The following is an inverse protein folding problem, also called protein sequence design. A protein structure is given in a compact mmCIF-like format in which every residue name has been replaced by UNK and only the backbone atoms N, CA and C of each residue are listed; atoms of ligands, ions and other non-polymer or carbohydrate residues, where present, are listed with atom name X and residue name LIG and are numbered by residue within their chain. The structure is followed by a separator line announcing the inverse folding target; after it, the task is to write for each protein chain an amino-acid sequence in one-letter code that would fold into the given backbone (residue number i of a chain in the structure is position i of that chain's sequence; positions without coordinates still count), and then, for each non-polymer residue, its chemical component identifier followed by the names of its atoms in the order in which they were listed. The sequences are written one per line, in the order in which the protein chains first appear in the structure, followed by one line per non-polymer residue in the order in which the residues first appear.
data_IF_781281353915
#
_entry.id   IF_781281353915
#
_cell.length_a   1.000
_cell.length_b   1.000
_cell.length_c   1.000
_cell.angle_alpha   90.00
_cell.angle_beta   90.00
_cell.angle_gamma   90.00
#
_symmetry.space_group_name_H-M   'P 1'
#
loop_
_entity.id
_entity.type
_entity.pdbx_description
1 polymer ?
#
# COMPACT_ATOMS: atom_id res chain seq x y z
N UNK A 1 18.74 -10.55 10.25
CA UNK A 1 18.78 -9.27 10.30
C UNK A 1 17.85 -8.72 9.33
N UNK A 2 16.97 -7.74 9.90
CA UNK A 2 15.70 -7.24 9.41
C UNK A 2 15.86 -6.25 8.14
N UNK A 3 15.22 -6.70 6.56
CA UNK A 3 16.18 -5.93 5.84
C UNK A 3 15.07 -5.17 5.15
N UNK A 4 13.72 -5.13 5.46
CA UNK A 4 12.05 -4.63 5.21
C UNK A 4 11.57 -4.21 6.52
N UNK A 5 10.93 -2.77 6.22
CA UNK A 5 10.46 -2.31 7.54
C UNK A 5 9.15 -1.86 6.95
N UNK A 6 7.95 -1.97 7.87
CA UNK A 6 6.79 -1.38 7.36
C UNK A 6 6.02 -1.02 8.43
N UNK A 7 5.48 0.22 8.65
CA UNK A 7 4.26 1.28 9.22
C UNK A 7 3.02 1.47 8.44
N UNK A 8 2.34 1.19 9.04
CA UNK A 8 0.85 1.93 9.15
C UNK A 8 0.25 2.26 10.11
N UNK A 9 -0.90 3.23 10.28
CA UNK A 9 -1.53 3.93 10.80
C UNK A 9 -2.88 3.88 11.04
N UNK A 10 -3.62 2.97 11.70
CA UNK A 10 -5.53 3.01 11.52
C UNK A 10 -5.89 3.98 12.80
N UNK A 11 -6.82 4.99 12.54
CA UNK A 11 -7.73 5.23 13.33
C UNK A 11 -8.68 4.52 13.84
N UNK A 12 -9.35 3.67 12.72
CA UNK A 12 -10.56 2.45 13.84
C UNK A 12 -10.26 2.22 15.10
N UNK A 13 -9.36 1.97 14.90
CA UNK A 13 -8.57 0.77 15.87
C UNK A 13 -7.61 1.02 17.49
N UNK A 14 -7.74 2.47 16.79
CA UNK A 14 -7.22 3.65 17.80
C UNK A 14 -8.01 3.79 19.51
N UNK A 15 -7.62 3.71 20.45
CA UNK A 15 -7.90 4.09 21.68
C UNK A 15 -8.79 5.55 21.79
N UNK A 16 -9.83 5.60 22.26
CA UNK A 16 -10.75 6.37 22.17
C UNK A 16 -9.80 8.34 22.18
N UNK A 17 -9.14 8.44 22.95
CA UNK A 17 -8.46 9.53 23.51
C UNK A 17 -7.09 9.67 21.91
N UNK A 18 -7.17 8.88 21.23
CA UNK A 18 -5.74 8.85 20.37
C UNK A 18 -6.41 9.01 18.70
N UNK A 19 -6.05 9.97 18.01
CA UNK A 19 -6.67 9.88 16.96
C UNK A 19 -6.36 8.78 15.51
N UNK A 20 -5.05 8.06 16.30
CA UNK A 20 -4.41 7.25 14.94
C UNK A 20 -3.58 5.76 16.27
N UNK A 21 -4.17 4.46 16.07
CA UNK A 21 -3.10 3.97 16.42
C UNK A 21 -1.76 2.99 15.23
N UNK A 22 -0.32 3.13 15.71
CA UNK A 22 0.50 3.28 14.85
C UNK A 22 1.33 2.29 14.76
N UNK A 23 2.05 1.38 14.34
CA UNK A 23 2.49 -0.08 14.56
C UNK A 23 3.40 0.05 13.04
N UNK A 24 4.47 -0.28 13.48
CA UNK A 24 5.80 -0.56 12.93
C UNK A 24 6.48 -2.20 12.92
N UNK A 25 6.39 -2.53 11.96
CA UNK A 25 6.38 -4.17 11.43
C UNK A 25 7.88 -4.02 11.07
N UNK A 26 8.85 -5.19 11.17
CA UNK A 26 10.03 -6.06 10.54
C UNK A 26 9.47 -7.13 9.99
N UNK A 27 10.46 -7.24 8.80
CA UNK A 27 10.46 -8.87 7.96
C UNK A 27 11.71 -9.86 8.92
N UNK A 28 11.79 -10.71 9.11
CA UNK A 28 12.97 -11.81 9.10
C UNK A 28 12.22 -12.82 8.12
N UNK A 29 13.02 -14.14 8.07
CA UNK A 29 13.36 -14.67 6.71
C UNK A 29 12.05 -15.24 6.31
N UNK A 30 11.06 -15.62 7.72
CA UNK A 30 9.94 -16.43 8.25
C UNK A 30 8.64 -15.14 7.62
N UNK A 31 8.34 -14.35 8.27
CA UNK A 31 7.17 -13.82 8.67
C UNK A 31 7.32 -12.06 8.79
N UNK A 32 6.41 -11.20 8.98
CA UNK A 32 6.34 -9.93 9.25
C UNK A 32 5.75 -9.97 10.22
N UNK A 33 6.39 -9.09 11.30
CA UNK A 33 6.42 -8.95 12.79
C UNK A 33 6.18 -7.78 13.44
N UNK A 34 4.76 -7.65 14.03
CA UNK A 34 4.89 -6.33 14.73
C UNK A 34 5.73 -5.75 15.76
N UNK A 35 6.65 -4.20 15.68
CA UNK A 35 7.80 -4.48 16.84
C UNK A 35 7.48 -3.11 17.41
N UNK A 36 7.00 -2.52 17.25
CA UNK A 36 6.16 -1.15 17.91
C UNK A 36 4.79 -0.63 17.40
N UNK A 37 4.17 -0.77 19.06
CA UNK A 37 2.89 -0.15 18.82
C UNK A 37 2.29 1.30 19.25
N UNK A 38 2.04 2.43 18.55
CA UNK A 38 1.73 3.77 19.42
C UNK A 38 0.44 4.26 19.09
N UNK A 39 0.12 4.89 20.50
CA UNK A 39 -1.40 5.64 20.42
C UNK A 39 -0.83 7.49 20.53
N UNK A 40 -1.20 7.73 18.52
CA UNK A 40 -0.59 8.86 18.11
C UNK A 40 -1.95 10.12 18.62
N UNK A 41 -1.75 11.47 19.43
CA UNK A 41 -2.40 11.84 19.45
C UNK A 41 -3.06 12.92 18.17
N UNK A 42 -2.07 12.61 17.63
CA UNK A 42 -2.68 13.07 15.72
C UNK A 42 -1.54 12.22 14.43
N UNK A 43 -1.62 13.26 13.40
CA UNK A 43 -0.92 13.07 12.34
C UNK A 43 -0.38 13.74 11.73
N UNK A 44 0.13 15.09 12.48
CA UNK A 44 1.27 15.57 12.52
C UNK A 44 2.45 15.51 11.88
N UNK A 45 3.40 15.88 10.91
CA UNK A 45 4.48 15.29 10.90
C UNK A 45 5.47 15.19 12.32
N UNK A 46 4.99 16.20 12.92
CA UNK A 46 6.26 16.44 14.22
C UNK A 46 5.56 14.92 15.39
N UNK A 47 4.76 14.68 14.76
CA UNK A 47 4.24 13.32 16.05
C UNK A 47 4.91 12.01 15.39
N UNK A 48 4.70 12.26 14.08
CA UNK A 48 5.51 11.09 13.52
C UNK A 48 6.79 10.89 13.85
N UNK A 49 7.98 12.46 14.01
CA UNK A 49 8.97 12.70 14.30
C UNK A 49 9.76 12.01 15.41
N UNK A 50 8.70 12.48 16.41
CA UNK A 50 8.83 12.20 17.77
C UNK A 50 8.68 10.90 18.30
N UNK A 51 8.00 10.20 17.15
CA UNK A 51 7.58 8.56 17.57
C UNK A 51 8.85 7.59 17.18
N UNK A 52 9.81 8.56 15.94
CA UNK A 52 10.45 7.53 15.07
C UNK A 52 11.92 7.83 16.20
N UNK A 53 12.17 9.16 16.67
CA UNK A 53 13.21 9.53 17.64
C UNK A 53 13.47 9.02 18.80
N UNK A 54 11.67 8.40 19.11
CA UNK A 54 11.73 8.12 20.66
C UNK A 54 12.52 5.97 20.18
N UNK A 55 11.64 5.77 19.15
CA UNK A 55 11.52 4.29 18.82
C UNK A 55 13.30 4.05 18.66
N UNK A 56 14.64 4.99 17.53
CA UNK A 56 15.78 5.25 17.85
C UNK A 56 16.46 5.26 18.64
N UNK A 57 16.08 6.02 20.15
CA UNK A 57 16.93 6.41 21.09
C UNK A 57 16.37 5.30 22.19
N UNK A 58 14.89 4.26 21.97
CA UNK A 58 15.11 3.30 22.78
C UNK A 58 16.23 2.11 22.06
N UNK A 59 16.42 2.02 21.35
CA UNK A 59 17.00 1.18 20.39
C UNK A 59 18.49 1.23 20.49
N UNK A 60 19.47 2.25 21.41
CA UNK A 60 20.20 2.29 21.49
C UNK A 60 21.32 2.84 20.08
N UNK A 61 20.49 3.03 19.13
CA UNK A 61 20.62 3.55 18.18
C UNK A 61 20.94 5.19 17.93
N UNK A 62 21.49 5.73 18.67
CA UNK A 62 21.49 6.97 18.79
C UNK A 62 22.32 7.86 17.69
N UNK A 63 23.31 7.25 16.95
CA UNK A 63 23.34 7.54 15.39
C UNK A 63 22.54 6.27 14.66
N UNK A 64 22.25 6.70 13.58
CA UNK A 64 21.26 5.92 12.24
C UNK A 64 20.10 6.41 12.14
N UNK A 65 19.44 7.45 12.15
CA UNK A 65 18.36 7.61 11.24
C UNK A 65 18.95 6.83 10.08
N UNK A 66 18.56 5.30 9.36
CA UNK A 66 18.56 4.76 8.43
C UNK A 66 19.10 6.17 6.70
N UNK A 67 20.04 6.16 6.70
CA UNK A 67 20.21 7.71 5.89
C UNK A 67 20.34 6.44 4.88
N UNK A 68 20.44 5.62 4.51
CA UNK A 68 20.69 4.74 3.23
C UNK A 68 19.48 4.06 2.71
N UNK A 69 17.93 4.39 4.04
CA UNK A 69 17.12 3.56 3.89
C UNK A 69 16.38 4.20 2.20
N UNK A 70 15.98 3.78 1.36
CA UNK A 70 14.83 3.78 0.51
C UNK A 70 13.34 3.88 1.18
N UNK A 71 12.85 5.01 1.06
CA UNK A 71 11.66 5.08 1.47
C UNK A 71 10.80 5.21 0.56
N UNK A 72 9.69 3.53 0.81
CA UNK A 72 8.93 2.95 -0.39
C UNK A 72 7.25 3.18 0.41
N UNK A 73 6.83 4.04 -0.37
CA UNK A 73 5.17 4.33 0.02
C UNK A 73 4.20 2.92 -0.91
N UNK A 74 3.57 2.56 -0.03
CA UNK A 74 2.64 1.50 -0.36
C UNK A 74 1.81 1.65 -1.77
N UNK A 75 1.74 0.76 -2.32
CA UNK A 75 1.48 0.74 -3.93
C UNK A 75 -0.42 0.30 -3.39
N UNK A 76 -0.32 -0.70 -2.08
CA UNK A 76 -2.43 -0.69 -1.56
C UNK A 76 -2.46 0.71 -1.37
N UNK A 77 -1.98 1.91 -0.75
CA UNK A 77 -2.09 2.78 -0.13
C UNK A 77 -2.49 3.81 -1.45
N UNK A 78 -1.34 4.22 -2.33
CA UNK A 78 -1.61 4.94 -3.88
C UNK A 78 -2.70 4.02 -4.46
N UNK A 79 -3.12 2.75 -4.52
CA UNK A 79 -4.55 2.57 -5.07
C UNK A 79 -5.62 2.75 -4.41
N UNK A 80 -5.86 3.22 -2.97
CA UNK A 80 -6.41 2.76 -2.55
C UNK A 80 -6.77 4.58 -2.56
N UNK A 81 -6.10 5.34 -2.26
CA UNK A 81 -6.18 6.81 -2.54
C UNK A 81 -6.76 7.34 -4.12
N UNK A 82 -6.38 6.83 -5.36
CA UNK A 82 -7.32 6.87 -6.58
C UNK A 82 -8.21 6.41 -6.27
N UNK A 83 -8.58 5.57 -5.95
CA UNK A 83 -10.22 4.69 -5.97
C UNK A 83 -11.26 5.84 -5.30
N UNK A 84 -10.32 6.09 -3.66
CA UNK A 84 -11.25 6.98 -2.94
C UNK A 84 -11.25 8.41 -3.64
N UNK A 85 -10.70 8.85 -4.43
CA UNK A 85 -11.03 10.15 -5.03
C UNK A 85 -11.53 9.94 -6.52
N UNK A 86 -11.72 9.12 -6.60
CA UNK A 86 -12.74 8.54 -7.51
C UNK A 86 -14.29 8.26 -7.28
N UNK A 87 -14.26 7.46 -6.12
CA UNK A 87 -15.47 8.01 -5.75
C UNK A 87 -15.93 8.95 -5.14
N UNK A 88 -15.06 10.06 -4.41
CA UNK A 88 -15.56 11.62 -3.78
C UNK A 88 -15.83 12.30 -5.53
N UNK A 89 -15.49 12.39 -6.22
CA UNK A 89 -16.09 12.68 -7.80
C UNK A 89 -16.92 11.55 -8.39
N UNK A 90 -17.77 10.80 -8.16
CA UNK A 90 -18.96 9.95 -8.01
C UNK A 90 -18.60 9.78 -9.63
N UNK A 91 -17.42 9.13 -10.29
CA UNK A 91 -16.79 8.53 -11.32
C UNK A 91 -16.93 7.02 -11.12
N UNK A 92 -17.13 6.58 -10.00
CA UNK A 92 -17.34 4.59 -9.88
C UNK A 92 -18.53 4.48 -10.79
N UNK A 93 -19.66 5.52 -11.17
CA UNK A 93 -20.40 4.49 -12.40
C UNK A 93 -19.68 4.20 -13.39
N UNK A 94 -18.59 5.37 -13.96
CA UNK A 94 -18.28 5.44 -15.11
C UNK A 94 -16.95 3.58 -15.42
N UNK A 95 -17.13 3.37 -14.46
CA UNK A 95 -16.22 2.17 -14.54
C UNK A 95 -17.02 1.27 -14.42
N UNK A 96 -18.33 1.11 -14.81
CA UNK A 96 -18.81 -0.19 -15.93
C UNK A 96 -18.78 0.16 -17.21
N UNK A 97 -18.09 1.25 -17.88
CA UNK A 97 -17.41 1.39 -19.22
C UNK A 97 -15.78 0.65 -19.28
N UNK A 98 -16.11 -0.56 -20.04
CA UNK A 98 -14.49 -1.26 -20.30
C UNK A 98 -13.37 -0.58 -20.56
N UNK A 99 -13.75 0.53 -20.94
CA UNK A 99 -12.74 1.32 -22.19
C UNK A 99 -12.80 2.58 -21.05
N UNK A 100 -13.15 2.82 -19.64
CA UNK A 100 -12.65 3.53 -18.46
C UNK A 100 -12.37 3.04 -17.53
N UNK A 101 -12.84 1.73 -17.46
CA UNK A 101 -11.84 0.66 -16.35
C UNK A 101 -10.62 -0.07 -16.72
N UNK A 102 -10.82 0.49 -18.09
CA UNK A 102 -8.74 0.10 -18.92
C UNK A 102 -7.89 1.01 -18.62
N UNK A 103 -8.42 2.47 -18.57
CA UNK A 103 -7.70 3.48 -18.12
C UNK A 103 -7.06 3.81 -16.99
N UNK A 104 -8.30 3.51 -16.12
CA UNK A 104 -8.22 3.82 -14.49
C UNK A 104 -7.11 3.05 -13.88
N UNK A 105 -7.31 1.48 -14.86
CA UNK A 105 -6.48 0.11 -14.40
C UNK A 105 -5.29 0.63 -14.80
N UNK A 106 -4.89 1.33 -15.60
CA UNK A 106 -3.77 1.95 -16.28
C UNK A 106 -2.93 2.73 -15.39
N UNK A 107 -4.13 3.72 -14.79
CA UNK A 107 -3.62 4.77 -13.56
C UNK A 107 -2.95 4.12 -12.47
N UNK A 108 -3.60 2.74 -12.25
CA UNK A 108 -3.35 1.92 -10.76
C UNK A 108 -2.54 1.23 -11.08
N UNK A 109 -1.65 1.10 -12.04
CA UNK A 109 -0.61 0.08 -12.44
C UNK A 109 0.73 1.06 -12.94
N UNK A 110 0.68 2.37 -12.61
CA UNK A 110 1.61 3.13 -12.97
C UNK A 110 3.14 3.07 -12.10
N UNK A 111 2.66 2.55 -10.32
CA UNK A 111 3.81 2.17 -9.81
C UNK A 111 4.83 0.84 -10.36
N UNK A 112 3.96 0.04 -11.53
CA UNK A 112 4.75 -0.70 -11.22
C UNK A 112 5.19 -0.99 -13.05
N UNK A 113 5.16 0.51 -13.56
CA UNK A 113 6.06 0.78 -14.84
C UNK A 113 6.98 1.43 -14.83
N UNK A 114 8.57 1.15 -15.71
CA UNK A 114 9.54 1.75 -15.74
C UNK A 114 9.66 3.47 -14.93
N UNK A 115 10.04 3.99 -14.48
CA UNK A 115 10.29 5.32 -13.96
C UNK A 115 10.14 6.21 -15.33
N UNK A 116 11.14 5.96 -16.11
CA UNK A 116 10.85 6.50 -17.65
C UNK A 116 9.41 6.53 -18.33
N UNK A 117 8.75 6.00 -18.06
CA UNK A 117 7.71 5.34 -18.90
C UNK A 117 6.65 6.19 -17.58
N UNK A 118 6.42 6.16 -16.55
CA UNK A 118 5.46 6.25 -16.16
C UNK A 118 4.64 7.96 -16.50
N UNK A 119 5.45 9.03 -17.03
CA UNK A 119 4.94 9.92 -17.36
C UNK A 119 3.89 10.12 -18.43
N UNK A 120 4.26 9.25 -19.85
CA UNK A 120 3.55 9.27 -20.92
C UNK A 120 2.59 8.50 -20.50
N UNK A 121 2.55 7.48 -20.27
CA UNK A 121 1.88 6.29 -20.02
C UNK A 121 0.59 6.73 -19.10
N UNK A 122 0.88 7.87 -18.22
CA UNK A 122 -0.51 8.44 -17.60
C UNK A 122 -0.72 9.38 -18.15
N UNK A 123 -0.23 10.13 -19.27
CA UNK A 123 -1.26 11.39 -19.89
C UNK A 123 -1.76 10.48 -21.13
N UNK A 124 -1.37 9.27 -21.67
CA UNK A 124 -1.66 8.32 -22.66
C UNK A 124 -3.64 8.04 -22.51
N UNK A 125 -3.39 7.84 -20.71
CA UNK A 125 -4.65 7.77 -20.04
C UNK A 125 -5.73 8.52 -19.92
N UNK A 126 -5.03 9.64 -19.70
CA UNK A 126 -5.58 10.67 -19.28
C UNK A 126 -6.36 11.64 -20.67
N UNK A 127 -5.85 11.39 -21.64
CA UNK A 127 -6.24 11.88 -23.06
C UNK A 127 -7.65 11.04 -23.44
N UNK A 128 -8.02 9.91 -22.80
CA UNK A 128 -8.92 9.03 -23.33
C UNK A 128 -10.40 9.47 -21.87
N UNK A 129 -9.62 9.34 -21.03
CA UNK A 129 -10.33 9.95 -20.27
C UNK A 129 -11.59 11.18 -20.06
N UNK A 130 -10.48 12.56 -20.66
CA UNK A 130 -11.07 13.91 -21.26
C UNK A 130 -12.33 13.46 -21.61
N UNK A 131 -12.12 13.13 -22.72
CA UNK A 131 -13.44 12.53 -23.52
C UNK A 131 -14.42 12.09 -23.10
N UNK A 132 -14.46 11.15 -21.52
CA UNK A 132 -15.62 10.69 -21.36
C UNK A 132 -16.56 11.79 -20.62
N UNK A 133 -16.13 12.20 -19.49
CA UNK A 133 -16.79 13.31 -18.54
C UNK A 133 -15.76 13.51 -18.03
N UNK A 134 -16.07 15.21 -17.42
CA UNK A 134 -15.67 16.62 -16.88
C UNK A 134 -15.04 16.40 -15.56
N UNK A 135 -15.76 15.21 -15.23
CA UNK A 135 -14.85 14.75 -13.78
C UNK A 135 -13.87 14.66 -13.45
N UNK A 136 -13.83 13.49 -14.66
CA UNK A 136 -12.18 13.08 -14.82
C UNK A 136 -11.49 14.23 -15.44
N UNK A 137 -11.13 15.74 -15.27
CA UNK A 137 -10.45 16.77 -15.52
C UNK A 137 -9.71 17.31 -13.75
N UNK A 138 -10.82 17.39 -13.07
CA UNK A 138 -10.76 16.95 -11.76
C UNK A 138 -9.61 16.17 -11.38
N UNK A 139 -10.45 14.86 -11.36
CA UNK A 139 -9.22 13.92 -10.93
C UNK A 139 -7.59 13.61 -11.49
N UNK A 140 -7.82 13.45 -12.72
CA UNK A 140 -6.35 13.64 -13.12
C UNK A 140 -5.75 15.13 -12.65
N UNK A 141 -5.71 16.03 -12.72
CA UNK A 141 -5.58 17.40 -11.66
C UNK A 141 -4.83 17.05 -10.39
N UNK A 142 -5.88 15.88 -9.66
CA UNK A 142 -5.45 15.62 -8.62
C UNK A 142 -4.50 14.58 -8.69
N UNK A 143 -4.43 13.41 -9.27
CA UNK A 143 -3.34 12.52 -9.86
C UNK A 143 -1.92 13.55 -10.09
N UNK A 144 -1.70 14.30 -11.13
CA UNK A 144 -0.85 14.89 -11.39
C UNK A 144 0.02 15.69 -10.47
N UNK A 145 -0.97 16.32 -9.87
CA UNK A 145 -0.44 17.25 -8.91
C UNK A 145 0.45 16.70 -7.25
N UNK A 146 -0.33 15.65 -7.44
CA UNK A 146 0.57 14.19 -6.08
C UNK A 146 1.38 13.58 -6.11
N UNK A 147 1.40 12.93 -7.79
CA UNK A 147 2.22 12.42 -8.36
C UNK A 147 3.16 12.25 -9.62
N UNK A 148 2.64 13.17 -10.48
CA UNK A 148 3.25 12.98 -11.30
C UNK A 148 4.37 14.12 -11.45
N UNK A 149 3.37 15.31 -11.51
CA UNK A 149 4.28 16.85 -11.64
C UNK A 149 4.92 17.56 -10.43
N UNK A 150 5.51 18.02 -10.16
CA UNK A 150 6.17 18.48 -9.18
C UNK A 150 5.91 18.10 -7.57
N UNK A 151 5.73 16.58 -7.70
CA UNK A 151 4.49 15.79 -6.81
C UNK A 151 5.14 16.25 -5.49
N UNK A 152 3.98 15.76 -4.17
CA UNK A 152 4.11 15.85 -3.10
C UNK A 152 4.70 14.38 -2.83
N UNK A 153 4.50 13.50 -3.65
CA UNK A 153 4.95 12.20 -3.54
C UNK A 153 6.12 11.90 -4.79
N UNK A 154 7.27 11.90 -4.49
CA UNK A 154 8.61 11.47 -5.65
C UNK A 154 7.97 10.09 -6.21
N UNK A 155 8.38 9.90 -7.38
CA UNK A 155 8.00 9.04 -8.22
C UNK A 155 8.65 7.84 -7.36
N UNK A 156 10.68 7.98 -7.10
CA UNK A 156 10.99 6.72 -6.69
C UNK A 156 10.66 6.33 -5.44
N UNK A 157 9.82 7.16 -4.93
CA UNK A 157 9.19 6.94 -3.33
C UNK A 157 7.79 6.13 -3.84
N UNK A 158 7.02 6.12 -4.60
CA UNK A 158 6.06 4.82 -4.86
C UNK A 158 6.15 4.14 -6.11
N UNK A 159 7.11 4.14 -6.88
CA UNK A 159 7.68 3.58 -7.90
C UNK A 159 7.94 1.81 -6.78
N UNK A 160 7.48 0.60 -7.87
CA UNK A 160 7.68 -0.64 -7.44
C UNK A 160 8.12 -1.56 -8.20
N UNK A 161 8.36 -0.56 -9.56
CA UNK A 161 9.09 -1.26 -10.76
C UNK A 161 10.55 -2.41 -10.37
N UNK A 162 11.79 -1.94 -9.97
CA UNK A 162 12.37 -2.50 -9.04
C UNK A 162 12.49 -2.65 -7.40
N UNK A 163 11.35 -3.07 -7.20
CA UNK A 163 10.71 -3.44 -5.42
C UNK A 163 11.19 -5.24 -5.89
N UNK A 164 12.57 -5.82 -5.94
CA UNK A 164 13.17 -7.00 -5.31
C UNK A 164 11.82 -6.89 -4.11
N UNK A 165 11.93 -8.41 -4.01
CA UNK A 165 11.20 -8.92 -2.60
C UNK A 165 9.40 -8.76 -2.62
N UNK A 166 8.68 -9.09 -1.60
CA UNK A 166 7.60 -9.05 -1.23
C UNK A 166 6.78 -7.71 -0.96
N UNK A 167 5.97 -7.03 -2.07
CA UNK A 167 5.19 -6.07 -2.01
C UNK A 167 4.72 -5.51 -0.75
N UNK A 168 5.27 -4.38 0.42
CA UNK A 168 4.62 -4.01 1.51
C UNK A 168 3.27 -3.97 1.25
N UNK A 169 2.58 -5.06 2.12
CA UNK A 169 1.35 -5.34 2.09
C UNK A 169 1.08 -5.16 4.07
N UNK A 170 0.79 -4.64 4.50
CA UNK A 170 0.38 -3.41 5.93
C UNK A 170 -0.86 -5.04 6.52
N UNK A 171 -0.18 -5.86 7.24
CA UNK A 171 -1.31 -6.74 7.96
C UNK A 171 -1.82 -5.57 9.15
N UNK A 172 -3.09 -5.19 8.77
CA UNK A 172 -3.65 -4.74 9.95
C UNK A 172 -4.47 -5.21 11.34
N UNK A 173 -3.79 -5.62 11.94
CA UNK A 173 -4.50 -6.29 13.17
C UNK A 173 -5.76 -6.31 13.50
N UNK A 174 -6.54 -6.93 13.68
CA UNK A 174 -7.57 -7.02 13.72
C UNK A 174 -7.92 -6.43 15.29
N UNK A 175 -7.53 -5.27 15.63
CA UNK A 175 -8.04 -4.72 16.70
C UNK A 175 -9.70 -3.72 16.91
N UNK A 176 -10.50 -4.53 17.91
CA UNK A 176 -11.67 -3.86 18.14
C UNK A 176 -11.42 -2.64 17.81
N UNK A 177 -13.11 -2.19 17.15
CA UNK A 177 -12.55 -0.37 17.28
C UNK A 177 -13.16 0.12 18.26
N UNK A 178 -12.66 1.49 18.38
CA UNK A 178 -12.52 2.26 19.39
C UNK A 178 -12.23 1.78 20.85
N UNK A 179 -11.34 1.04 21.63
CA UNK A 179 -10.80 0.27 22.27
C UNK A 179 -10.87 1.73 23.45
N UNK A 180 -10.95 1.51 24.82
CA UNK A 180 -10.22 2.57 26.02
C UNK A 180 -8.71 1.45 26.34
N UNK A 181 -7.81 2.31 26.87
CA UNK A 181 -6.27 2.33 26.52
C UNK A 181 -6.05 0.74 27.14
N UNK A 182 -6.87 0.21 28.01
CA UNK A 182 -6.87 -1.04 28.97
C UNK A 182 -7.13 -1.83 28.13
N UNK A 183 -8.31 -2.29 27.36
CA UNK A 183 -8.26 -2.98 26.01
C UNK A 183 -7.26 -2.97 25.37
N UNK A 184 -7.04 -1.77 24.85
CA UNK A 184 -5.69 -1.50 23.48
C UNK A 184 -4.63 -2.34 23.96
N UNK A 185 -4.26 -2.33 25.34
CA UNK A 185 -2.67 -2.80 26.31
C UNK A 185 -2.68 -4.20 25.75
N UNK A 186 -3.78 -4.73 26.54
CA UNK A 186 -4.48 -6.18 26.46
C UNK A 186 -4.40 -6.56 25.46
N UNK A 187 -4.77 -6.10 24.10
CA UNK A 187 -4.91 -6.83 23.31
C UNK A 187 -3.30 -6.40 22.40
N UNK A 188 -2.29 -6.09 22.30
CA UNK A 188 -0.94 -5.73 21.94
C UNK A 188 -0.40 -6.72 22.96
N UNK A 189 -0.37 -6.71 24.25
CA UNK A 189 0.36 -8.16 24.71
C UNK A 189 -0.17 -9.40 24.61
N UNK A 190 -1.07 -9.32 24.21
CA UNK A 190 -1.77 -11.00 23.43
C UNK A 190 -0.94 -11.22 22.07
N UNK A 191 -1.05 -10.19 21.67
CA UNK A 191 -0.48 -9.95 19.95
C UNK A 191 1.25 -10.36 19.92
N UNK A 192 1.68 -10.02 21.02
CA UNK A 192 3.32 -10.16 21.52
C UNK A 192 3.56 -11.62 21.98
N UNK A 193 2.63 -11.99 22.57
CA UNK A 193 2.72 -13.56 23.20
C UNK A 193 2.36 -14.39 21.87
N UNK A 194 1.63 -14.33 20.98
CA UNK A 194 1.50 -15.09 19.99
C UNK A 194 2.44 -14.95 19.29
N UNK A 195 3.22 -13.73 19.10
CA UNK A 195 4.30 -13.30 17.74
C UNK A 195 5.53 -14.38 18.21
N UNK A 196 5.67 -13.95 19.87
CA UNK A 196 6.93 -14.67 20.31
C UNK A 196 6.57 -16.27 20.33
N UNK A 197 5.74 -16.83 20.58
CA UNK A 197 5.63 -18.46 20.41
C UNK A 197 5.64 -18.59 18.51
N UNK A 198 5.47 -17.90 17.57
CA UNK A 198 5.18 -18.10 16.55
C UNK A 198 6.97 -18.13 15.72
N UNK A 199 7.24 -17.08 16.42
CA UNK A 199 8.75 -16.88 16.07
C UNK A 199 9.81 -18.01 16.63
N UNK A 200 9.23 -18.72 17.75
CA UNK A 200 10.24 -19.98 18.10
C UNK A 200 9.55 -21.02 17.11
N UNK A 201 8.65 -21.13 16.76
CA UNK A 201 7.60 -22.07 15.78
C UNK A 201 8.94 -22.36 14.59
N UNK A 202 8.46 -20.95 13.99
CA UNK A 202 9.41 -20.84 12.39
C UNK A 202 10.86 -20.99 12.59
N UNK A 203 11.46 -20.52 13.42
CA UNK A 203 12.88 -21.18 13.70
C UNK A 203 13.09 -22.04 13.67
N UNK A 204 12.33 -23.61 14.86
CA UNK A 204 12.80 -24.73 15.04
C UNK A 204 11.85 -25.23 13.75
N UNK A 205 10.62 -25.45 12.71
CA UNK A 205 10.15 -25.59 11.63
C UNK A 205 11.08 -25.05 10.37
N UNK A 206 12.11 -24.10 10.24
CA UNK A 206 12.43 -23.35 9.17
C UNK A 206 11.53 -22.70 8.14
N UNK A 207 10.46 -22.67 8.43
CA UNK A 207 9.28 -21.98 7.77
C UNK A 207 8.40 -21.00 8.17
N UNK A 208 7.44 -20.37 7.95
CA UNK A 208 6.66 -19.61 8.14
C UNK A 208 5.55 -20.14 8.50
N UNK A 209 5.08 -19.83 9.81
CA UNK A 209 3.46 -19.96 10.28
C UNK A 209 2.25 -19.28 9.63
N UNK A 210 2.56 -18.10 9.08
CA UNK A 210 1.64 -17.34 8.60
C UNK A 210 1.91 -17.09 6.45
N UNK A 211 1.74 -18.28 6.07
CA UNK A 211 1.94 -18.39 4.63
C UNK A 211 0.73 -16.81 3.94
N UNK A 212 1.88 -16.38 3.23
CA UNK A 212 0.87 -15.47 2.54
C UNK A 212 -0.36 -16.26 1.26
N UNK A 213 -1.43 -15.31 1.18
CA UNK A 213 -2.69 -15.80 0.42
C UNK A 213 -1.74 -16.63 -0.96
N UNK A 214 -1.96 -17.40 -1.65
CA UNK A 214 -1.92 -18.04 -3.07
C UNK A 214 -2.05 -16.82 -4.24
N UNK A 215 -3.19 -16.04 -4.29
CA UNK A 215 -3.43 -15.50 -4.77
C UNK A 215 -2.08 -13.80 -4.86
N UNK A 216 -1.67 -13.73 -3.67
CA UNK A 216 -0.86 -12.82 -3.34
C UNK A 216 0.67 -12.85 -4.15
N UNK A 217 1.09 -14.56 -4.28
CA UNK A 217 2.31 -15.06 -4.59
C UNK A 217 2.09 -15.17 -5.89
N UNK A 218 1.10 -16.00 -6.43
CA UNK A 218 0.51 -15.88 -8.11
C UNK A 218 1.02 -14.25 -8.55
N UNK A 219 0.15 -13.54 -8.07
CA UNK A 219 0.54 -11.75 -8.41
C UNK A 219 1.53 -11.14 -8.52
N UNK A 220 2.73 -11.60 -7.59
CA UNK A 220 4.17 -11.32 -7.49
C UNK A 220 4.91 -12.00 -8.73
N UNK A 221 4.91 -13.76 -8.92
CA UNK A 221 5.49 -14.39 -9.81
C UNK A 221 5.08 -13.46 -11.04
N UNK A 222 4.07 -13.65 -11.21
CA UNK A 222 3.32 -12.95 -12.48
C UNK A 222 4.15 -11.62 -13.19
N UNK A 223 4.45 -10.76 -11.59
CA UNK A 223 4.70 -9.38 -12.15
C UNK A 223 6.31 -9.42 -12.48
N UNK A 224 7.37 -10.65 -11.47
CA UNK A 224 8.73 -11.49 -12.07
C UNK A 224 8.43 -11.19 -13.89
N UNK A 225 7.57 -12.50 -13.63
CA UNK A 225 7.80 -13.11 -15.64
C UNK A 225 7.28 -11.93 -16.30
N UNK A 226 6.36 -10.95 -16.48
CA UNK A 226 6.11 -9.52 -16.77
C UNK A 226 7.20 -8.53 -17.27
N UNK A 227 7.82 -8.39 -16.13
CA UNK A 227 9.10 -7.71 -15.85
C UNK A 227 9.94 -8.28 -16.49
N UNK A 228 10.31 -9.36 -16.58
CA UNK A 228 11.90 -10.22 -17.22
C UNK A 228 11.42 -10.17 -18.83
N UNK A 229 10.09 -10.67 -19.21
CA UNK A 229 9.30 -10.21 -21.11
C UNK A 229 9.65 -9.22 -21.16
N UNK A 230 10.04 -8.05 -20.53
CA UNK A 230 9.78 -6.46 -20.74
C UNK A 230 10.98 -6.00 -21.15
N UNK A 231 11.72 -6.50 -20.11
CA UNK A 231 13.26 -6.07 -19.94
C UNK A 231 13.52 -6.98 -21.26
N UNK A 232 13.17 -8.11 -21.43
CA UNK A 232 14.47 -9.12 -22.80
C UNK A 232 13.56 -8.28 -24.27
N UNK A 233 12.70 -7.37 -24.15
CA UNK A 233 11.82 -6.96 -25.34
C UNK A 233 10.84 -7.94 -25.76
N UNK A 234 10.30 -9.00 -25.50
CA UNK A 234 9.52 -9.70 -25.86
C UNK A 234 8.41 -9.32 -25.59
N UNK A 235 7.75 -7.93 -25.14
CA UNK A 235 6.55 -7.31 -25.20
C UNK A 235 7.15 -5.91 -25.07
N UNK A 236 6.34 -4.68 -25.72
CA UNK A 236 6.56 -3.62 -25.43
C UNK A 236 5.88 -3.25 -24.54
N UNK A 237 6.14 -1.77 -24.03
CA UNK A 237 5.35 -0.45 -23.29
C UNK A 237 3.72 -1.03 -22.88
N UNK A 238 2.88 -0.96 -24.49
CA UNK A 238 1.66 -1.37 -24.41
C UNK A 238 0.87 -2.69 -24.17
N UNK A 239 1.73 -3.92 -24.41
CA UNK A 239 1.28 -5.01 -23.85
C UNK A 239 1.87 -5.98 -22.60
N UNK A 240 3.49 -4.77 -22.06
CA UNK A 240 3.09 -4.77 -20.53
C UNK A 240 2.78 -4.06 -19.98
N UNK A 241 2.26 -2.84 -19.92
CA UNK A 241 0.82 -2.66 -19.17
C UNK A 241 -0.58 -3.07 -19.60
N UNK A 242 -1.52 -3.60 -20.68
CA UNK A 242 -2.33 -4.29 -20.74
C UNK A 242 -2.38 -5.42 -20.01
N UNK A 243 -1.11 -5.91 -19.90
CA UNK A 243 -1.07 -7.54 -19.02
C UNK A 243 -1.39 -7.22 -17.68
N UNK A 244 -0.63 -5.85 -16.90
CA UNK A 244 -0.68 -5.32 -15.61
C UNK A 244 -2.28 -5.10 -14.98
N UNK A 245 -2.74 -4.74 -15.84
CA UNK A 245 -4.31 -4.33 -15.32
C UNK A 245 -4.87 -5.49 -14.37
N UNK A 246 -4.43 -6.78 -14.86
CA UNK A 246 -5.12 -7.81 -13.71
C UNK A 246 -4.69 -7.53 -12.45
N UNK A 247 -3.57 -7.03 -11.98
CA UNK A 247 -3.46 -6.01 -10.59
C UNK A 247 -4.50 -5.21 -10.21
N UNK A 248 -4.65 -4.53 -11.08
CA UNK A 248 -5.43 -3.08 -10.83
C UNK A 248 -6.70 -3.69 -10.97
N UNK A 249 -6.95 -4.82 -11.48
CA UNK A 249 -8.80 -4.99 -11.46
C UNK A 249 -9.47 -5.16 -10.23
N UNK A 250 -7.91 -6.16 -9.43
CA UNK A 250 -8.27 -6.34 -8.00
C UNK A 250 -8.99 -5.06 -7.27
N UNK A 251 -8.28 -3.83 -6.99
CA UNK A 251 -8.82 -2.95 -6.36
C UNK A 251 -9.92 -2.74 -6.99
N UNK A 252 -10.23 -2.10 -8.33
CA UNK A 252 -11.84 -1.78 -9.05
C UNK A 252 -12.88 -2.78 -8.55
N UNK A 253 -12.34 -4.05 -8.85
CA UNK A 253 -13.10 -5.06 -7.71
C UNK A 253 -14.05 -5.26 -6.32
N UNK A 254 -12.69 -4.40 -5.58
CA UNK A 254 -12.57 -4.48 -3.80
C UNK A 254 -13.89 -3.27 -4.17
N UNK A 255 -13.70 -2.18 -4.88
CA UNK A 255 -14.32 -0.84 -4.84
C UNK A 255 -16.25 -0.92 -5.45
N UNK A 256 -15.96 -1.94 -6.36
CA UNK A 256 -17.72 -2.11 -6.90
C UNK A 256 -18.50 -3.20 -5.28
N UNK A 257 -17.74 -3.94 -5.05
CA UNK A 257 -17.86 -5.18 -4.29
C UNK A 257 -18.55 -4.48 -2.72
N UNK A 258 -17.65 -2.97 -2.31
CA UNK A 258 -18.04 -2.21 -1.26
C UNK A 258 -19.20 -1.43 -1.58
N UNK A 259 -19.16 -0.82 -2.79
CA UNK A 259 -20.51 -0.24 -3.42
C UNK A 259 -21.94 -0.96 -3.06
N UNK A 260 -22.08 -2.28 -3.87
CA UNK A 260 -23.12 -3.52 -3.49
C UNK A 260 -23.71 -3.93 -2.34
N UNK A 261 -22.53 -3.95 -1.19
CA UNK A 261 -22.31 -3.96 0.26
C UNK A 261 -23.31 -3.15 1.04
N UNK A 262 -22.85 -1.66 0.48
CA UNK A 262 -23.81 -0.19 0.79
C UNK A 262 -25.63 -0.33 0.51
N UNK A 263 -25.87 -1.01 -0.92
CA UNK A 263 -26.75 -0.88 -1.36
C UNK A 263 -27.92 -1.63 -0.70
N UNK A 264 -27.52 -3.16 -0.06
CA UNK A 264 -27.85 -4.25 0.29
C UNK A 264 -28.21 -3.94 2.08
N UNK A 265 -27.53 -3.03 2.40
CA UNK A 265 -28.37 -2.50 3.83
C UNK A 265 -29.01 -1.36 3.82
N UNK A 266 -29.11 -0.27 3.05
CA UNK A 266 -30.14 0.80 2.95
C UNK A 266 -31.94 0.46 3.23
#
# INVERSE_FOLDING_TARGET
QCSIWNADGTCRTAPKKFSQAYTIHGHNEFSMKPLVFAALPDKSQDTYFNLLQSFFYILNQTAFIFPNAKILFCHFHFAKNIIKHLKKLHLHDELKRDDVKREVANILSLPLLPPSKIIAAFYDSSDVLFSINSNFETFISYVEKNYIISPKFQIINWNHYDTLCIRPTTNNHRLIAKPNIWKWIMHIQKDDEQTIFRSEQEKNQHRTTRPRKNKNVKHDMRLDDLKAAFENHSIDIIQYQKKLRIISYSYITALENTLNNTDETS
#
